data_IF_738474559181
#
_entry.id   IF_738474559181
#
_cell.length_a   1.000
_cell.length_b   1.000
_cell.length_c   1.000
_cell.angle_alpha   90.00
_cell.angle_beta   90.00
_cell.angle_gamma   90.00
#
_symmetry.space_group_name_H-M   'P 1'
#
loop_
_entity.id
_entity.type
_entity.pdbx_description
1 polymer ?
#
# COMPACT_ATOMS: atom_id res chain seq x y z
N UNK A 1 -0.97 8.29 42.53
CA UNK A 1 0.57 9.33 42.52
C UNK A 1 0.45 9.44 40.77
N UNK A 2 0.30 10.20 40.64
CA UNK A 2 0.80 10.69 39.08
C UNK A 2 2.09 11.33 39.26
N UNK A 3 2.83 10.99 38.44
CA UNK A 3 4.47 11.55 38.39
C UNK A 3 4.54 12.38 37.21
N UNK A 4 4.04 13.60 37.33
CA UNK A 4 4.34 14.85 36.11
C UNK A 4 5.55 15.10 36.06
N UNK A 5 6.33 14.57 35.33
CA UNK A 5 7.97 14.80 34.91
C UNK A 5 7.86 15.92 34.36
N UNK A 6 7.77 16.81 34.10
CA UNK A 6 7.46 18.04 33.63
C UNK A 6 9.55 18.60 33.88
N UNK A 7 9.76 17.98 32.64
CA UNK A 7 11.48 18.06 31.98
C UNK A 7 11.37 18.77 30.61
N UNK A 8 10.86 19.47 30.27
CA UNK A 8 11.63 20.06 29.23
C UNK A 8 13.07 20.35 28.69
N UNK A 9 13.56 19.64 28.89
CA UNK A 9 15.21 19.81 28.39
C UNK A 9 16.12 18.78 27.45
N UNK A 10 17.23 19.32 26.45
CA UNK A 10 17.33 19.07 25.33
C UNK A 10 18.22 17.64 25.61
N UNK A 11 18.74 17.32 26.74
CA UNK A 11 19.53 16.55 27.39
C UNK A 11 18.56 15.40 28.48
N UNK A 12 17.01 15.57 28.90
CA UNK A 12 16.51 14.78 29.28
C UNK A 12 15.26 14.19 27.80
N UNK A 13 15.38 14.81 26.67
CA UNK A 13 14.09 14.43 25.73
C UNK A 13 15.41 14.90 24.52
N UNK A 14 16.26 14.04 24.28
CA UNK A 14 17.08 13.82 22.58
C UNK A 14 15.90 14.05 21.82
N UNK A 15 16.18 14.74 21.02
CA UNK A 15 15.11 15.31 20.02
C UNK A 15 15.36 14.01 18.79
N UNK A 16 15.06 13.25 19.82
CA UNK A 16 15.18 11.38 18.75
C UNK A 16 14.33 11.60 17.42
N UNK A 17 14.55 12.33 16.77
CA UNK A 17 13.75 12.26 15.15
C UNK A 17 14.52 11.32 14.28
N UNK A 18 13.61 10.30 15.01
CA UNK A 18 13.42 8.54 14.44
C UNK A 18 13.06 8.45 13.26
N UNK A 19 12.34 8.99 12.98
CA UNK A 19 11.42 8.91 11.09
C UNK A 19 11.44 10.15 10.84
N UNK A 20 12.26 10.48 9.39
CA UNK A 20 12.90 10.67 7.92
C UNK A 20 11.19 11.43 7.48
N UNK A 21 10.80 12.19 7.19
CA UNK A 21 9.90 12.64 5.92
C UNK A 21 9.71 12.05 4.89
N UNK A 22 10.94 10.95 4.41
CA UNK A 22 10.61 9.78 3.78
C UNK A 22 9.65 8.54 4.42
N UNK A 23 9.52 8.83 5.68
CA UNK A 23 9.00 7.45 6.19
C UNK A 23 7.48 7.92 6.08
N UNK A 24 7.24 9.65 6.27
CA UNK A 24 5.74 10.08 5.93
C UNK A 24 5.31 9.42 4.53
N UNK A 25 6.16 9.84 3.65
CA UNK A 25 5.99 9.31 2.49
C UNK A 25 5.35 8.74 2.07
N UNK A 26 6.32 7.38 2.25
CA UNK A 26 5.99 6.01 2.31
C UNK A 26 5.08 5.71 2.73
N UNK A 27 4.79 5.89 4.34
CA UNK A 27 3.37 5.78 4.92
C UNK A 27 2.11 6.19 4.06
N UNK A 28 1.93 7.67 3.59
CA UNK A 28 1.21 7.79 2.35
C UNK A 28 0.86 7.43 1.39
N UNK A 29 2.11 7.03 0.66
CA UNK A 29 2.40 6.50 -0.82
C UNK A 29 1.51 5.02 -0.44
N UNK A 30 2.12 4.26 0.70
CA UNK A 30 2.27 2.78 0.71
C UNK A 30 -0.20 3.18 1.40
N UNK A 31 -0.55 3.62 1.93
CA UNK A 31 -1.87 4.18 2.53
C UNK A 31 -2.78 4.44 1.43
N UNK A 32 -2.24 5.29 0.22
CA UNK A 32 -2.71 5.26 -1.01
C UNK A 32 -2.76 4.26 -2.00
N UNK A 33 -2.01 3.69 -2.07
CA UNK A 33 -2.08 2.39 -2.55
C UNK A 33 -3.00 1.25 -2.13
N UNK A 34 -3.17 0.85 -0.41
CA UNK A 34 -3.69 0.31 -0.11
C UNK A 34 -5.29 0.47 -0.42
N UNK A 35 -6.01 1.67 -0.40
CA UNK A 35 -7.16 2.55 -0.83
C UNK A 35 -7.57 2.06 -2.17
N UNK A 36 -6.70 2.26 -3.09
CA UNK A 36 -6.64 2.14 -4.41
C UNK A 36 -7.38 1.09 -5.07
N UNK A 37 -6.12 -0.35 -4.47
CA UNK A 37 -6.70 -1.46 -4.37
C UNK A 37 -7.66 -1.73 -3.82
N UNK A 38 -8.26 -1.79 -2.79
CA UNK A 38 -9.29 -1.61 -2.51
C UNK A 38 -10.36 -1.37 -2.88
N UNK A 39 -10.78 0.02 -3.25
CA UNK A 39 -11.43 0.87 -3.91
C UNK A 39 -11.64 0.27 -5.32
N UNK A 40 -10.57 0.23 -5.62
CA UNK A 40 -10.93 -0.46 -6.95
C UNK A 40 -11.28 -1.89 -7.13
N UNK A 41 -10.47 -2.92 -6.23
CA UNK A 41 -11.31 -4.25 -6.21
C UNK A 41 -12.68 -4.38 -5.86
N UNK A 42 -13.28 -3.29 -5.20
CA UNK A 42 -15.00 -2.73 -4.71
C UNK A 42 -15.20 -2.54 -6.14
N UNK A 43 -15.11 -1.80 -6.55
CA UNK A 43 -15.86 -1.56 -8.26
C UNK A 43 -15.84 -2.46 -9.44
N UNK A 44 -14.64 -3.15 -9.25
CA UNK A 44 -14.82 -4.47 -10.35
C UNK A 44 -15.06 -5.60 -9.91
N UNK A 45 -15.40 -5.67 -8.62
CA UNK A 45 -16.42 -6.75 -8.25
C UNK A 45 -17.72 -7.06 -8.00
N UNK A 46 -18.46 -5.65 -8.22
CA UNK A 46 -19.62 -4.95 -8.54
C UNK A 46 -20.39 -5.59 -9.76
N UNK A 47 -21.26 -6.24 -10.09
CA UNK A 47 -21.83 -7.16 -11.55
C UNK A 47 -22.61 -5.61 -12.51
N UNK A 48 -22.68 -4.40 -11.97
CA UNK A 48 -22.92 -3.43 -12.93
C UNK A 48 -22.03 -2.19 -13.11
N UNK A 49 -21.57 -2.61 -14.16
CA UNK A 49 -20.49 -1.47 -14.95
C UNK A 49 -21.22 -0.23 -15.33
N UNK A 50 -22.27 0.27 -15.06
CA UNK A 50 -23.23 1.24 -15.95
C UNK A 50 -22.52 2.44 -16.26
N UNK A 51 -21.30 2.68 -16.30
CA UNK A 51 -20.93 4.10 -17.09
C UNK A 51 -19.41 3.63 -17.40
N UNK A 52 -19.15 4.06 -18.83
CA UNK A 52 -18.20 4.18 -19.47
C UNK A 52 -16.99 4.78 -18.50
N UNK A 53 -17.12 5.93 -17.66
CA UNK A 53 -15.73 6.55 -16.19
C UNK A 53 -15.80 5.41 -15.68
N UNK A 54 -16.82 4.77 -15.48
CA UNK A 54 -16.67 3.67 -14.22
C UNK A 54 -15.63 2.92 -14.42
N UNK A 55 -15.57 2.23 -15.97
CA UNK A 55 -14.45 1.36 -16.66
C UNK A 55 -13.07 2.06 -16.41
N UNK A 56 -12.77 3.38 -17.00
CA UNK A 56 -11.69 3.87 -17.21
C UNK A 56 -10.92 3.44 -15.55
N UNK A 57 -11.85 3.43 -14.41
CA UNK A 57 -10.99 4.21 -13.21
C UNK A 57 -10.55 2.75 -12.67
N UNK A 58 -11.66 1.22 -13.09
CA UNK A 58 -11.50 0.21 -13.02
C UNK A 58 -10.31 -0.59 -13.42
N UNK A 59 -9.53 0.22 -14.65
CA UNK A 59 -8.21 -0.55 -15.55
C UNK A 59 -6.96 0.63 -14.75
N UNK A 60 -7.42 1.97 -15.25
CA UNK A 60 -6.01 2.76 -14.37
C UNK A 60 -5.93 2.36 -13.19
N UNK A 61 -7.15 2.77 -11.72
CA UNK A 61 -5.89 2.71 -10.75
C UNK A 61 -5.09 1.27 -10.10
N UNK A 62 -6.03 0.22 -10.66
CA UNK A 62 -4.87 -0.91 -10.48
C UNK A 62 -3.67 -1.02 -11.16
N UNK A 63 -3.66 -0.53 -12.07
CA UNK A 63 -2.69 -0.56 -13.03
C UNK A 63 -1.09 0.73 -12.23
N UNK A 64 -1.68 1.56 -11.97
CA UNK A 64 -0.81 2.47 -11.14
C UNK A 64 -0.77 1.98 -10.16
N UNK A 65 -1.23 1.46 -9.39
CA UNK A 65 -1.05 0.82 -7.51
C UNK A 65 0.35 0.70 -7.38
N UNK A 66 0.73 -0.34 -8.30
CA UNK A 66 2.02 -1.38 -8.14
C UNK A 66 3.28 0.14 -8.26
N UNK A 67 2.65 0.71 -8.84
CA UNK A 67 3.99 2.09 -9.50
C UNK A 67 4.12 3.32 -8.22
N UNK A 68 2.88 3.86 -7.23
CA UNK A 68 3.15 4.61 -6.69
C UNK A 68 3.48 3.80 -5.35
N UNK A 69 3.00 2.11 -5.15
CA UNK A 69 3.99 1.88 -4.27
C UNK A 69 5.10 1.26 -4.11
N UNK A 70 5.48 1.03 -5.43
CA UNK A 70 7.31 1.16 -5.80
C UNK A 70 8.03 2.43 -5.17
N UNK A 71 7.15 3.86 -5.74
CA UNK A 71 8.24 5.23 -5.52
C UNK A 71 7.97 5.33 -3.88
N UNK A 72 6.75 4.74 -3.59
CA UNK A 72 7.31 4.83 -1.85
C UNK A 72 8.03 3.84 -1.49
N UNK A 73 8.47 2.79 -1.72
CA UNK A 73 9.86 1.61 -1.51
C UNK A 73 10.90 2.45 -1.74
N UNK A 74 11.18 3.13 -2.50
CA UNK A 74 12.37 4.37 -2.70
C UNK A 74 12.59 4.94 -2.12
N UNK A 75 11.75 5.51 -1.21
CA UNK A 75 11.58 6.42 -0.33
C UNK A 75 12.25 5.88 0.74
N UNK A 76 11.55 4.78 1.50
CA UNK A 76 12.33 4.04 2.36
C UNK A 76 13.38 3.06 2.43
N UNK A 77 14.06 2.88 1.13
CA UNK A 77 15.29 2.51 0.53
C UNK A 77 16.62 3.63 0.82
N UNK A 78 15.47 4.91 0.69
CA UNK A 78 16.59 5.90 0.78
C UNK A 78 17.26 5.85 1.93
N UNK A 79 16.01 5.52 3.43
CA UNK A 79 16.00 5.91 4.32
C UNK A 79 16.91 4.87 5.17
N UNK A 80 17.01 3.45 4.70
CA UNK A 80 17.94 2.79 5.12
C UNK A 80 19.13 3.21 5.77
N UNK A 81 19.68 2.99 6.55
CA UNK A 81 21.26 4.09 6.51
C UNK A 81 22.20 2.65 6.40
N UNK A 82 22.24 1.09 6.48
CA UNK A 82 22.84 -0.15 6.02
C UNK A 82 21.68 -0.48 4.46
N UNK A 83 22.27 0.19 3.50
CA UNK A 83 21.22 -0.04 2.42
C UNK A 83 21.93 -1.66 1.60
N UNK A 84 22.75 -1.72 1.79
CA UNK A 84 23.00 -3.38 1.68
C UNK A 84 22.75 -4.31 2.59
N UNK A 85 22.12 -4.03 3.65
CA UNK A 85 21.59 -5.20 4.29
C UNK A 85 20.10 -5.86 3.85
N UNK A 86 19.56 -5.03 2.57
CA UNK A 86 17.78 -4.75 2.33
C UNK A 86 18.04 -6.65 1.79
N UNK A 87 18.70 -6.88 1.10
CA UNK A 87 18.44 -8.51 1.23
C UNK A 87 18.51 -9.13 2.37
N UNK A 88 18.53 -9.02 3.14
CA UNK A 88 18.26 -9.87 4.40
C UNK A 88 16.65 -9.48 4.99
N UNK A 89 16.36 -8.27 4.57
CA UNK A 89 14.66 -8.77 4.99
C UNK A 89 13.83 -10.21 3.79
N UNK A 90 14.28 -10.20 2.87
CA UNK A 90 13.82 -11.36 2.10
C UNK A 90 14.32 -12.33 2.06
N UNK A 91 15.30 -13.00 3.06
CA UNK A 91 15.86 -14.03 3.22
C UNK A 91 15.66 -14.60 4.20
N UNK A 92 15.34 -13.63 5.28
CA UNK A 92 14.84 -14.10 6.94
C UNK A 92 13.46 -13.49 7.08
N UNK A 93 12.44 -14.51 7.68
CA UNK A 93 11.43 -14.42 7.91
C UNK A 93 11.17 -14.43 9.82
N UNK A 94 10.66 -13.38 10.11
CA UNK A 94 11.31 -13.35 11.72
C UNK A 94 9.51 -12.40 11.87
N UNK A 95 8.71 -14.03 12.13
CA UNK A 95 7.72 -13.53 12.55
C UNK A 95 6.76 -13.03 13.66
N UNK A 96 7.59 -12.90 14.55
CA UNK A 96 7.21 -11.55 16.24
C UNK A 96 7.97 -10.15 15.40
N UNK A 97 8.73 -10.10 14.81
CA UNK A 97 8.96 -8.42 13.99
C UNK A 97 7.32 -7.92 13.08
N UNK A 98 7.26 -7.70 13.44
CA UNK A 98 5.92 -6.52 12.61
C UNK A 98 6.51 -5.96 11.02
N UNK A 99 7.67 -5.26 11.15
CA UNK A 99 8.54 -4.93 9.90
C UNK A 99 8.81 -6.38 8.68
N UNK A 100 9.17 -7.13 9.66
CA UNK A 100 9.44 -8.65 8.46
C UNK A 100 8.22 -8.60 8.32
N UNK A 101 6.95 -8.69 8.33
CA UNK A 101 5.42 -8.92 7.58
C UNK A 101 5.42 -7.80 6.48
N UNK A 102 5.47 -6.47 6.96
CA UNK A 102 5.83 -5.60 5.97
C UNK A 102 6.83 -5.77 4.62
N UNK A 103 7.82 -6.26 5.16
CA UNK A 103 8.51 -6.34 4.23
C UNK A 103 8.31 -7.28 2.97
N UNK A 104 8.00 -8.37 3.30
CA UNK A 104 6.90 -9.83 2.77
C UNK A 104 5.70 -9.49 2.20
N UNK A 105 4.77 -8.79 2.78
CA UNK A 105 4.27 -8.17 2.45
C UNK A 105 3.70 -6.97 1.11
N UNK A 106 4.50 -6.42 1.40
CA UNK A 106 4.81 -5.26 0.21
C UNK A 106 5.43 -6.15 -1.10
N UNK A 107 6.56 -7.08 -0.57
CA UNK A 107 7.23 -7.21 -1.49
C UNK A 107 5.82 -8.42 -2.29
N UNK A 108 5.04 -8.98 -1.17
CA UNK A 108 3.67 -9.78 -1.87
C UNK A 108 3.18 -8.76 -2.98
N UNK A 109 2.17 -7.70 -2.83
CA UNK A 109 1.35 -6.68 -3.06
C UNK A 109 2.11 -6.27 -4.15
N UNK A 110 3.20 -5.67 -4.61
CA UNK A 110 3.84 -4.91 -6.11
C UNK A 110 3.28 -6.20 -7.15
N UNK A 111 3.63 -7.41 -6.82
CA UNK A 111 3.53 -8.57 -8.07
C UNK A 111 2.14 -8.61 -8.22
N UNK A 112 1.49 -8.73 -7.21
CA UNK A 112 0.01 -9.17 -7.07
C UNK A 112 -0.86 -8.06 -7.57
N UNK A 113 -0.57 -6.34 -7.10
CA UNK A 113 -1.08 -5.79 -7.76
C UNK A 113 -0.93 -5.16 -9.61
N UNK A 114 0.37 -5.59 -10.23
CA UNK A 114 0.76 -5.53 -11.26
C UNK A 114 0.09 -6.61 -12.26
N UNK A 115 -0.25 -7.94 -11.53
CA UNK A 115 -1.19 -8.65 -11.83
C UNK A 115 -2.66 -8.33 -12.12
N UNK A 116 -2.91 -7.88 -11.23
CA UNK A 116 -4.32 -7.42 -11.11
C UNK A 116 -4.49 -6.33 -12.10
N UNK A 117 -3.75 -5.50 -12.04
CA UNK A 117 -3.91 -4.57 -13.09
C UNK A 117 -3.73 -5.08 -14.21
N UNK A 118 -3.03 -5.82 -15.30
CA UNK A 118 -2.99 -6.20 -16.33
C UNK A 118 -4.07 -7.18 -16.70
N UNK A 119 -4.60 -7.99 -15.75
CA UNK A 119 -6.13 -8.81 -15.89
C UNK A 119 -7.29 -7.49 -16.08
N UNK A 120 -6.98 -6.10 -15.60
CA UNK A 120 -8.55 -5.34 -15.80
C UNK A 120 -8.25 -4.97 -17.50
N UNK A 121 -7.20 -5.20 -18.09
CA UNK A 121 -7.12 -4.52 -19.33
C UNK A 121 -8.04 -5.20 -20.52
N UNK A 122 -8.93 -4.18 -20.99
CA UNK A 122 -9.88 -5.23 -21.57
C UNK A 122 -9.15 -5.14 -23.17
N UNK A 123 -9.96 -6.10 -24.23
CA UNK A 123 -9.20 -6.50 -25.48
C UNK A 123 -8.83 -5.39 -26.66
N UNK A 124 -9.98 -4.20 -26.59
CA UNK A 124 -9.61 -3.12 -26.72
C UNK A 124 -8.39 -2.11 -27.05
N UNK A 125 -8.19 -2.52 -25.67
CA UNK A 125 -7.06 -1.67 -25.02
C UNK A 125 -5.72 -2.74 -25.19
N UNK A 126 -5.62 -4.02 -25.35
CA UNK A 126 -3.98 -4.59 -25.33
C UNK A 126 -3.65 -3.77 -25.86
N UNK A 127 -3.92 -3.38 -27.39
CA UNK A 127 -3.16 -3.01 -28.17
C UNK A 127 -1.98 -1.50 -28.04
N UNK A 128 -2.31 -1.25 -27.19
CA UNK A 128 -1.91 0.12 -26.32
C UNK A 128 -0.55 -0.49 -25.80
N UNK A 129 -0.57 -1.82 -25.24
CA UNK A 129 0.73 -2.29 -24.59
C UNK A 129 2.06 -2.50 -25.19
N UNK A 130 2.70 -2.10 -25.25
CA UNK A 130 3.90 -1.76 -25.89
C UNK A 130 4.62 -2.92 -26.25
N UNK A 131 4.66 -4.26 -25.24
CA UNK A 131 5.30 -5.05 -25.28
C UNK A 131 4.36 -6.19 -25.72
N UNK A 132 4.77 -7.82 -26.71
CA UNK A 132 4.11 -8.41 -26.96
C UNK A 132 3.23 -9.98 -26.11
N UNK A 133 4.51 -9.66 -25.05
CA UNK A 133 4.20 -10.50 -24.21
C UNK A 133 3.49 -10.16 -22.69
N UNK A 134 3.19 -8.94 -22.49
CA UNK A 134 1.90 -8.07 -21.93
C UNK A 134 0.99 -8.70 -22.52
N UNK A 135 0.79 -8.42 -23.48
CA UNK A 135 -0.61 -8.55 -24.37
C UNK A 135 -1.03 -9.92 -24.27
N UNK A 136 -0.24 -10.80 -24.43
CA UNK A 136 -0.59 -12.22 -23.79
C UNK A 136 -0.69 -12.76 -22.60
N UNK A 137 0.27 -12.21 -21.59
CA UNK A 137 0.10 -12.32 -20.58
C UNK A 137 -0.96 -11.92 -19.50
N UNK A 138 -2.09 -10.63 -20.29
CA UNK A 138 -3.28 -9.74 -19.90
C UNK A 138 -4.05 -10.66 -20.31
N UNK A 139 -4.23 -11.02 -21.98
CA UNK A 139 -5.15 -12.18 -22.02
C UNK A 139 -5.51 -13.25 -21.42
N UNK A 140 -4.42 -13.66 -20.82
CA UNK A 140 -4.05 -15.30 -19.72
C UNK A 140 -5.06 -14.49 -18.48
N UNK A 141 -4.67 -13.71 -17.88
CA UNK A 141 -5.01 -13.21 -16.91
C UNK A 141 -6.48 -12.74 -16.14
N UNK A 142 -6.84 -12.18 -17.95
CA UNK A 142 -8.36 -11.58 -17.96
C UNK A 142 -9.48 -12.51 -17.31
N UNK A 143 -9.57 -14.14 -18.01
CA UNK A 143 -10.42 -14.54 -16.68
C UNK A 143 -10.52 -14.91 -15.85
N UNK A 144 -9.17 -14.98 -15.16
CA UNK A 144 -8.59 -14.57 -13.61
C UNK A 144 -9.22 -13.26 -12.69
N UNK A 145 -10.07 -12.04 -13.60
CA UNK A 145 -9.51 -10.82 -13.19
C UNK A 145 -10.36 -10.37 -11.82
N UNK A 146 -11.24 -11.52 -11.19
CA UNK A 146 -12.62 -11.08 -10.46
C UNK A 146 -11.71 -12.00 -9.03
N UNK A 147 -10.52 -13.02 -9.48
CA UNK A 147 -9.72 -13.70 -8.24
C UNK A 147 -8.38 -12.61 -7.71
N UNK A 148 -7.91 -11.98 -8.62
CA UNK A 148 -6.94 -10.49 -8.69
C UNK A 148 -7.43 -9.78 -7.96
N UNK A 149 -8.65 -9.56 -8.09
CA UNK A 149 -9.38 -8.25 -7.52
C UNK A 149 -9.75 -8.74 -6.19
N UNK A 150 -10.08 -9.90 -6.01
CA UNK A 150 -10.38 -10.46 -4.71
C UNK A 150 -9.15 -10.22 -3.84
N UNK A 151 -8.37 -11.07 -4.16
CA UNK A 151 -7.12 -11.30 -3.33
C UNK A 151 -6.46 -9.77 -2.99
N UNK A 152 -6.43 -8.70 -4.33
CA UNK A 152 -6.35 -7.20 -3.98
C UNK A 152 -6.63 -6.56 -3.07
N UNK A 153 -8.09 -6.86 -2.34
CA UNK A 153 -9.10 -6.14 -1.65
C UNK A 153 -8.30 -6.87 -0.54
N UNK A 154 -8.55 -8.14 -0.11
CA UNK A 154 -7.59 -8.03 0.94
C UNK A 154 -6.30 -8.08 1.59
N UNK A 155 -5.53 -7.97 0.64
CA UNK A 155 -4.11 -7.40 0.72
C UNK A 155 -4.02 -5.81 0.61
N UNK A 156 -4.90 -5.53 -0.08
CA UNK A 156 -5.29 -3.56 0.41
C UNK A 156 -5.63 -3.31 1.81
N UNK A 157 -6.40 -4.06 2.46
CA UNK A 157 -6.97 -4.24 4.01
C UNK A 157 -5.46 -4.17 4.42
N UNK A 158 -4.74 -5.51 4.20
CA UNK A 158 -3.88 -6.36 4.74
C UNK A 158 -2.69 -5.11 5.63
N UNK A 159 -2.44 -4.55 4.35
CA UNK A 159 -1.45 -2.93 4.14
C UNK A 159 -1.86 -1.99 4.73
N UNK A 160 -2.96 -1.44 4.76
CA UNK A 160 -3.53 -0.20 5.62
C UNK A 160 -3.73 -0.96 7.09
N UNK A 161 -4.18 -2.07 7.42
CA UNK A 161 -4.17 -2.16 8.80
C UNK A 161 -2.90 -2.44 9.25
N UNK A 162 -2.00 -3.67 8.51
CA UNK A 162 -0.41 -3.33 9.02
C UNK A 162 0.42 -2.16 9.21
N UNK A 163 0.45 -1.00 8.75
CA UNK A 163 0.75 -0.06 8.52
C UNK A 163 0.40 0.57 9.84
N UNK A 164 -0.89 0.74 9.95
CA UNK A 164 -1.58 1.38 11.49
C UNK A 164 -0.54 0.65 12.85
N UNK A 165 -0.43 -0.80 12.79
CA UNK A 165 0.41 -1.57 13.87
C UNK A 165 1.52 -1.87 13.55
N UNK A 166 2.05 -1.07 12.43
CA UNK A 166 3.35 -1.17 12.16
C UNK A 166 3.77 0.49 13.42
N UNK A 167 3.14 1.13 13.50
CA UNK A 167 3.06 2.43 14.42
C UNK A 167 2.62 2.26 15.55
N UNK A 168 1.32 1.28 15.60
CA UNK A 168 0.91 1.10 17.25
C UNK A 168 2.19 0.05 17.81
N UNK A 169 3.13 -0.18 17.28
CA UNK A 169 3.74 -1.43 18.39
C UNK A 169 5.40 -0.43 19.28
N UNK A 170 5.39 1.13 18.44
CA UNK A 170 6.24 1.77 19.15
C UNK A 170 6.00 2.39 20.36
N UNK A 171 6.04 1.19 21.20
CA UNK A 171 6.07 1.66 22.89
C UNK A 171 6.87 2.74 23.25
N UNK A 172 8.02 3.63 22.56
CA UNK A 172 8.73 4.68 22.92
C UNK A 172 7.91 5.69 22.59
N UNK A 173 7.10 5.99 22.34
CA UNK A 173 5.66 7.26 22.03
C UNK A 173 4.49 6.87 22.57
N UNK A 174 4.42 7.52 23.42
CA UNK A 174 3.12 6.97 24.23
C UNK A 174 1.66 7.36 23.15
N UNK A 175 1.83 8.21 22.01
CA UNK A 175 0.68 8.39 21.22
C UNK A 175 0.85 7.82 19.93
N UNK A 176 1.65 7.06 19.94
CA UNK A 176 1.84 5.62 19.00
C UNK A 176 1.54 4.65 19.15
N UNK A 177 1.70 4.50 20.58
CA UNK A 177 1.65 3.30 21.40
C UNK A 177 -0.06 2.79 21.26
N UNK A 178 -1.03 2.78 20.70
CA UNK A 178 -2.23 3.15 20.61
C UNK A 178 -3.00 1.91 19.97
N UNK A 179 -4.12 1.60 19.95
CA UNK A 179 -4.82 -0.13 19.64
C UNK A 179 -5.97 0.40 18.46
N UNK A 180 -6.68 2.11 18.49
CA UNK A 180 -7.27 2.35 17.92
C UNK A 180 -6.15 2.89 16.38
N UNK A 181 -5.19 3.02 16.24
CA UNK A 181 -4.37 3.34 15.54
C UNK A 181 -3.93 2.44 14.04
N UNK A 182 -4.54 0.75 13.56
CA UNK A 182 -4.51 0.29 12.67
C UNK A 182 -6.03 0.80 11.88
N UNK A 183 -7.14 0.66 12.66
CA UNK A 183 -8.64 1.50 12.55
C UNK A 183 -8.65 2.84 11.40
N UNK A 184 -7.99 3.47 12.54
CA UNK A 184 -7.48 5.21 12.04
C UNK A 184 -6.78 4.93 10.27
N UNK A 185 -5.75 4.03 10.29
CA UNK A 185 -5.12 4.06 9.40
C UNK A 185 -5.96 3.34 8.16
N UNK A 186 -6.75 2.71 8.42
CA UNK A 186 -7.44 1.61 7.20
C UNK A 186 -8.46 2.63 6.89
N UNK A 187 -9.16 3.59 7.32
CA UNK A 187 -10.08 4.78 6.90
C UNK A 187 -9.35 5.66 6.15
N UNK A 188 -8.19 6.36 6.46
CA UNK A 188 -7.52 7.32 5.92
C UNK A 188 -7.33 6.60 5.25
N UNK A 189 -6.59 5.82 4.31
CA UNK A 189 -6.47 4.78 3.41
C UNK A 189 -7.10 4.54 2.34
N UNK A 190 -8.71 4.08 3.17
CA UNK A 190 -9.62 4.10 2.23
C UNK A 190 -9.99 5.63 1.81
N UNK A 191 -10.47 6.22 2.55
CA UNK A 191 -10.27 7.50 1.98
C UNK A 191 -9.50 8.08 0.78
N UNK A 192 -8.47 8.09 0.77
CA UNK A 192 -7.14 8.51 0.14
C UNK A 192 -7.55 7.67 -1.09
N UNK A 193 -7.60 6.81 -1.56
CA UNK A 193 -7.95 6.06 -1.98
C UNK A 193 -9.07 6.06 -2.83
N UNK A 194 -10.39 6.24 -2.15
CA UNK A 194 -11.51 6.84 -2.60
C UNK A 194 -11.30 7.97 -3.27
N UNK A 195 -10.66 9.31 -2.91
CA UNK A 195 -10.29 10.43 -3.58
C UNK A 195 -9.40 10.15 -4.49
N UNK A 196 -8.32 9.46 -4.77
CA UNK A 196 -7.71 8.94 -6.29
C UNK A 196 -8.82 8.54 -7.19
N UNK A 197 -9.27 7.45 -6.75
CA UNK A 197 -10.55 7.16 -7.99
C UNK A 197 -11.72 8.44 -8.38
N UNK A 198 -11.98 9.25 -7.91
CA UNK A 198 -12.66 10.50 -7.70
C UNK A 198 -11.48 11.51 -8.59
N UNK A 199 -10.44 11.20 -8.71
CA UNK A 199 -9.56 12.32 -9.50
C UNK A 199 -9.47 11.44 -10.98
N UNK A 200 -8.83 10.56 -10.90
CA UNK A 200 -8.93 9.60 -11.83
C UNK A 200 -10.17 9.06 -12.50
N UNK A 201 -11.27 9.42 -12.53
CA UNK A 201 -12.61 9.44 -13.06
C UNK A 201 -12.58 10.89 -13.90
N UNK A 202 -12.35 11.57 -13.85
CA UNK A 202 -12.47 13.06 -14.81
C UNK A 202 -11.74 12.68 -15.62
#
# INVERSE_FOLDING_TARGET
MEITVTGTNAMTYPHLHIWDWRIAVYLFLGGLTAGALVMSAIANLRKSKKEPKDRACCIKVPLMSPFILSIGMIFIFFDLERKLNSFWFYLSFQPLSPMSWGAWGVGLIIPLSFLYGLSTVPEELRDMLRFGFLKKLSAKLYPHMRRFAALSFVMGIFLGIYTGILLSAFVARPLWNSAILPILFLNSALSTGAALVIIMAR
#
